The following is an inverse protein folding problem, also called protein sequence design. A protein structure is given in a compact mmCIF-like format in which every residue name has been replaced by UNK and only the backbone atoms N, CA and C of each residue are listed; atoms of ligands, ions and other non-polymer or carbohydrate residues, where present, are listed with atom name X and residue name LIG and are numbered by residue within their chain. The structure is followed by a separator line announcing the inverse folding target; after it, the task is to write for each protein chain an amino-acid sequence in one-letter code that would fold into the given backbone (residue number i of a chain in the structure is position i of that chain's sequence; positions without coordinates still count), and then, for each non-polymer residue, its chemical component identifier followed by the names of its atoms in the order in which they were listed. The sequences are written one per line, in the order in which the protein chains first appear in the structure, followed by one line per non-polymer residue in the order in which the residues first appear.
data_IF_115416461817
#
_entry.id   IF_115416461817
#
_cell.length_a   1.000
_cell.length_b   1.000
_cell.length_c   1.000
_cell.angle_alpha   90.00
_cell.angle_beta   90.00
_cell.angle_gamma   90.00
#
_symmetry.space_group_name_H-M   'P 1'
#
loop_
_entity.id
_entity.type
_entity.pdbx_description
1 polymer ?
#
# COMPACT_ATOMS: atom_id res chain seq x y z
N UNK A 1 -49.18 -38.75 49.54
CA UNK A 1 -48.31 -38.62 49.28
C UNK A 1 -48.43 -38.69 47.81
N UNK A 2 -47.57 -37.89 47.23
CA UNK A 2 -47.83 -37.25 45.79
C UNK A 2 -45.72 -37.59 45.93
N UNK A 3 -45.58 -38.03 44.36
CA UNK A 3 -44.24 -37.75 44.69
C UNK A 3 -43.98 -36.91 42.99
N UNK A 4 -43.34 -36.30 43.30
CA UNK A 4 -43.16 -35.07 41.92
C UNK A 4 -42.02 -35.57 41.19
N UNK A 5 -41.91 -36.06 40.13
CA UNK A 5 -40.78 -36.42 38.90
C UNK A 5 -40.02 -35.08 38.60
N UNK A 6 -39.16 -35.53 38.58
CA UNK A 6 -38.17 -33.63 37.77
C UNK A 6 -38.30 -33.75 35.64
N UNK A 7 -38.26 -32.23 35.90
CA UNK A 7 -38.76 -32.24 34.10
C UNK A 7 -36.74 -32.41 34.25
N UNK A 8 -36.56 -33.09 32.71
CA UNK A 8 -35.65 -33.36 32.17
C UNK A 8 -35.51 -32.18 30.82
N UNK A 9 -34.76 -31.11 31.09
CA UNK A 9 -34.61 -29.83 30.09
C UNK A 9 -33.46 -30.21 29.11
N UNK A 10 -33.83 -30.84 28.14
CA UNK A 10 -33.08 -30.87 26.78
C UNK A 10 -32.58 -29.83 25.97
N UNK A 11 -31.23 -29.75 26.77
CA UNK A 11 -30.08 -28.67 26.12
C UNK A 11 -29.95 -29.22 24.47
N UNK A 12 -30.73 -28.32 23.58
CA UNK A 12 -30.45 -28.52 22.06
C UNK A 12 -29.49 -27.43 22.06
N UNK A 13 -28.52 -28.28 21.89
CA UNK A 13 -27.19 -27.42 21.55
C UNK A 13 -27.23 -27.52 19.81
N UNK A 14 -27.38 -25.97 19.48
CA UNK A 14 -27.23 -26.05 17.76
C UNK A 14 -25.93 -25.42 17.42
N UNK A 15 -25.29 -26.46 16.72
CA UNK A 15 -24.15 -26.35 16.21
C UNK A 15 -23.90 -25.55 14.58
N UNK A 16 -23.83 -24.42 14.98
CA UNK A 16 -24.23 -23.19 13.88
C UNK A 16 -22.85 -23.70 12.87
N UNK A 17 -23.44 -24.88 11.83
CA UNK A 17 -22.74 -24.79 10.87
C UNK A 17 -21.57 -23.53 10.17
N UNK A 18 -20.60 -23.71 10.52
CA UNK A 18 -20.40 -22.28 9.48
C UNK A 18 -19.35 -22.33 7.90
N UNK A 19 -21.03 -22.26 7.22
CA UNK A 19 -20.58 -22.77 5.93
C UNK A 19 -18.88 -21.92 5.67
N UNK A 20 -18.10 -22.82 4.66
CA UNK A 20 -17.12 -21.86 4.49
C UNK A 20 -17.93 -20.80 3.62
N UNK A 21 -17.49 -19.47 3.75
CA UNK A 21 -17.77 -18.91 2.67
C UNK A 21 -17.07 -18.62 1.31
N UNK A 22 -17.54 -19.12 0.29
CA UNK A 22 -16.85 -19.53 -1.27
C UNK A 22 -15.92 -18.18 -1.19
N UNK A 23 -14.73 -18.09 -0.75
CA UNK A 23 -14.02 -17.23 -0.86
C UNK A 23 -13.91 -16.67 -2.36
N UNK A 24 -13.55 -15.43 -2.59
CA UNK A 24 -13.16 -14.88 -4.19
C UNK A 24 -11.80 -15.81 -4.57
N UNK A 25 -11.91 -16.05 -5.95
CA UNK A 25 -11.01 -16.74 -6.26
C UNK A 25 -9.72 -15.91 -6.35
N UNK A 26 -8.51 -16.56 -5.63
CA UNK A 26 -7.07 -15.95 -5.36
C UNK A 26 -6.90 -14.90 -7.03
N UNK A 27 -6.24 -14.16 -7.29
CA UNK A 27 -6.22 -13.21 -7.60
C UNK A 27 -4.40 -14.14 -8.55
N UNK A 28 -4.46 -14.17 -9.78
CA UNK A 28 -2.84 -14.91 -10.37
C UNK A 28 -2.47 -13.52 -10.85
N UNK A 29 -1.38 -12.85 -10.84
CA UNK A 29 -0.41 -12.02 -10.94
C UNK A 29 0.92 -12.11 -11.53
N UNK A 30 1.48 -11.20 -12.43
CA UNK A 30 2.95 -11.60 -12.19
C UNK A 30 3.44 -10.46 -12.11
N UNK A 31 4.54 -11.07 -11.07
CA UNK A 31 5.16 -10.23 -10.40
C UNK A 31 6.62 -9.96 -10.69
N UNK A 32 7.43 -9.10 -10.69
CA UNK A 32 8.73 -8.58 -11.39
C UNK A 32 9.43 -7.95 -10.56
N UNK A 33 10.33 -9.13 -10.21
CA UNK A 33 11.93 -8.66 -9.17
C UNK A 33 13.43 -8.27 -9.75
N UNK A 34 14.31 -8.29 -9.06
CA UNK A 34 15.81 -8.20 -9.85
C UNK A 34 16.68 -8.64 -9.45
N UNK A 35 17.07 -9.79 -9.29
CA UNK A 35 17.90 -10.89 -8.91
C UNK A 35 19.31 -10.56 -9.70
N UNK A 36 20.27 -10.60 -8.70
CA UNK A 36 21.51 -10.54 -9.25
C UNK A 36 21.81 -11.88 -9.61
N UNK A 37 22.60 -11.83 -10.69
CA UNK A 37 22.88 -12.75 -11.89
C UNK A 37 24.22 -14.17 -10.63
N UNK A 38 24.72 -13.58 -10.21
CA UNK A 38 25.59 -14.57 -8.51
C UNK A 38 25.71 -13.11 -7.68
N UNK A 39 25.88 -13.59 -6.52
CA UNK A 39 26.19 -13.03 -5.23
C UNK A 39 27.30 -11.34 -5.22
N UNK A 40 27.34 -10.64 -5.47
CA UNK A 40 28.41 -9.33 -5.26
C UNK A 40 28.81 -9.52 -6.91
N UNK A 41 28.15 -10.22 -8.24
CA UNK A 41 28.11 -9.54 -9.59
C UNK A 41 28.11 -7.80 -10.23
N UNK A 42 27.33 -7.27 -9.03
CA UNK A 42 26.69 -6.15 -9.95
C UNK A 42 25.61 -6.36 -10.87
N UNK A 43 25.50 -7.21 -11.41
CA UNK A 43 24.75 -8.06 -12.49
C UNK A 43 23.51 -7.78 -12.28
N UNK A 44 22.66 -7.10 -12.52
CA UNK A 44 21.15 -7.38 -12.31
C UNK A 44 20.44 -7.48 -13.08
N UNK A 45 19.33 -8.73 -13.08
CA UNK A 45 18.69 -9.14 -14.02
C UNK A 45 16.92 -9.47 -13.71
N UNK A 46 16.33 -8.78 -14.62
CA UNK A 46 14.91 -9.08 -14.13
C UNK A 46 14.08 -9.72 -14.55
N UNK A 47 13.69 -10.32 -13.45
CA UNK A 47 12.74 -11.99 -13.80
C UNK A 47 11.12 -11.55 -13.04
N UNK A 48 10.14 -12.43 -13.71
CA UNK A 48 8.97 -12.09 -13.75
C UNK A 48 8.17 -13.77 -13.08
N UNK A 49 7.63 -13.88 -12.46
CA UNK A 49 6.99 -14.65 -11.80
C UNK A 49 5.78 -14.46 -11.41
N UNK A 50 4.85 -15.61 -12.27
CA UNK A 50 3.33 -15.75 -11.69
C UNK A 50 3.42 -16.15 -10.13
N UNK A 51 2.31 -15.05 -9.36
CA UNK A 51 2.07 -15.70 -8.23
C UNK A 51 0.46 -15.30 -7.88
N UNK A 52 0.01 -16.88 -6.82
CA UNK A 52 -1.29 -16.14 -6.45
C UNK A 52 -1.11 -15.66 -5.19
N UNK A 53 -2.26 -14.71 -5.08
CA UNK A 53 -2.79 -13.43 -4.11
C UNK A 53 -3.64 -13.65 -3.18
N UNK A 54 -4.15 -14.37 -2.70
CA UNK A 54 -5.53 -14.25 -1.82
C UNK A 54 -6.16 -13.08 -1.98
N UNK A 55 -7.35 -12.95 -1.98
CA UNK A 55 -8.47 -11.83 -1.93
C UNK A 55 -7.93 -11.27 -0.44
N UNK A 56 -8.70 -12.38 0.53
CA UNK A 56 -8.78 -11.62 2.18
C UNK A 56 -7.53 -11.28 2.43
N UNK A 57 -6.67 -11.57 1.68
CA UNK A 57 -4.99 -11.66 3.05
C UNK A 57 -4.67 -10.24 2.06
N UNK A 58 -5.43 -9.65 1.14
CA UNK A 58 -4.56 -8.30 0.36
C UNK A 58 -4.91 -7.42 0.29
N UNK A 59 -4.71 -6.20 0.76
CA UNK A 59 -4.99 -5.08 0.38
C UNK A 59 -4.28 -3.48 -0.52
N UNK A 60 -5.09 -2.80 -0.76
CA UNK A 60 -4.51 -1.87 -1.64
C UNK A 60 -3.95 -0.60 -0.43
N UNK A 61 -2.50 0.25 -0.59
CA UNK A 61 -2.12 1.20 0.50
C UNK A 61 -2.08 2.67 -0.84
N UNK A 62 -2.62 3.70 -0.34
CA UNK A 62 -2.56 4.67 -1.21
C UNK A 62 -1.79 5.80 -0.67
N UNK A 63 -0.37 6.08 -0.62
CA UNK A 63 0.31 6.89 -0.06
C UNK A 63 0.42 8.32 -0.60
N UNK A 64 0.38 8.94 0.44
CA UNK A 64 0.63 10.28 0.39
C UNK A 64 0.29 11.33 -1.22
N UNK A 65 -1.06 10.31 -1.71
CA UNK A 65 -1.83 11.73 -2.75
C UNK A 65 -2.64 12.67 -2.23
N UNK A 66 -1.56 13.60 -2.13
CA UNK A 66 -2.23 14.64 -1.38
C UNK A 66 -3.47 16.17 -2.81
N UNK A 67 -4.13 16.51 -2.59
CA UNK A 67 -4.67 17.38 -3.43
C UNK A 67 -3.47 19.12 -4.08
N UNK A 68 -2.97 18.71 -2.96
CA UNK A 68 -1.55 19.91 -3.49
C UNK A 68 -0.13 18.96 -2.66
N UNK A 69 0.92 19.68 -3.80
CA UNK A 69 2.14 19.98 -2.80
C UNK A 69 2.95 20.96 -3.17
N UNK A 70 4.13 21.37 -2.63
CA UNK A 70 5.09 22.40 -2.71
C UNK A 70 5.58 22.85 -3.89
N UNK A 71 6.10 21.69 -4.37
CA UNK A 71 6.35 21.41 -5.74
C UNK A 71 5.16 21.02 -7.12
N UNK A 72 5.29 22.57 -7.80
CA UNK A 72 4.26 22.40 -8.97
C UNK A 72 4.13 21.28 -9.83
N UNK A 73 5.37 21.24 -10.45
CA UNK A 73 5.89 19.42 -10.85
C UNK A 73 5.15 18.30 -10.55
N UNK A 74 5.18 18.09 -9.10
CA UNK A 74 4.86 16.89 -8.11
C UNK A 74 3.21 16.88 -8.24
N UNK A 75 2.59 18.51 -8.30
CA UNK A 75 0.86 18.67 -8.28
C UNK A 75 1.06 18.35 -9.67
N UNK A 76 1.03 18.83 -10.77
CA UNK A 76 0.87 18.16 -11.92
C UNK A 76 0.54 16.80 -12.15
N UNK A 77 2.30 15.84 -11.88
CA UNK A 77 2.18 14.50 -11.91
C UNK A 77 0.89 13.82 -11.00
N UNK A 78 0.84 14.34 -9.56
CA UNK A 78 -0.12 13.28 -9.04
C UNK A 78 -1.40 13.45 -9.68
N UNK A 79 -1.61 14.78 -10.31
CA UNK A 79 -2.77 14.90 -10.83
C UNK A 79 -3.27 14.12 -12.20
N UNK A 80 -1.80 13.43 -12.84
CA UNK A 80 -1.60 12.60 -14.11
C UNK A 80 -1.78 10.97 -13.65
N UNK A 81 -1.98 10.72 -12.13
CA UNK A 81 -2.35 9.60 -12.01
C UNK A 81 -3.40 9.33 -11.62
N UNK A 82 -4.67 10.24 -10.98
CA UNK A 82 -5.67 10.36 -9.68
C UNK A 82 -6.51 9.72 -11.43
N UNK A 83 -6.48 9.41 -12.44
CA UNK A 83 -7.75 9.11 -13.42
C UNK A 83 -7.14 7.91 -13.30
N UNK A 84 -6.32 7.37 -13.37
CA UNK A 84 -5.40 6.10 -13.40
C UNK A 84 -5.52 5.55 -12.37
N UNK A 85 -5.93 5.87 -11.17
CA UNK A 85 -6.04 5.16 -9.92
C UNK A 85 -7.58 5.00 -9.75
N UNK A 86 -8.08 5.91 -10.09
CA UNK A 86 -9.55 5.88 -9.48
C UNK A 86 -10.63 4.60 -10.15
N UNK A 87 -10.30 4.33 -11.11
CA UNK A 87 -11.09 3.46 -11.51
C UNK A 87 -10.49 1.86 -11.05
N UNK A 88 -8.86 1.97 -10.71
CA UNK A 88 -8.10 0.59 -10.20
C UNK A 88 -8.89 0.31 -8.80
N UNK A 89 -8.79 1.50 -7.88
CA UNK A 89 -9.81 1.23 -6.90
C UNK A 89 -10.66 0.83 -6.74
N UNK A 90 -12.08 1.38 -7.73
CA UNK A 90 -13.36 0.75 -7.77
C UNK A 90 -13.12 -0.71 -8.15
N UNK A 91 -12.25 -1.11 -9.03
CA UNK A 91 -11.76 -2.71 -9.35
C UNK A 91 -11.84 -3.15 -8.17
N UNK A 92 -10.76 -2.76 -7.80
CA UNK A 92 -10.27 -3.47 -5.98
C UNK A 92 -11.06 -3.67 -5.42
N UNK A 93 -11.85 -2.74 -4.91
CA UNK A 93 -13.31 -2.39 -4.19
C UNK A 93 -14.09 -3.90 -4.36
N UNK A 94 -14.34 -3.77 -5.47
CA UNK A 94 -15.82 -4.55 -6.49
C UNK A 94 -14.92 -6.18 -6.34
N UNK A 95 -14.05 -6.42 -6.34
CA UNK A 95 -13.15 -7.22 -6.15
C UNK A 95 -13.34 -7.93 -4.49
N UNK A 96 -13.13 -7.05 -3.83
CA UNK A 96 -13.43 -7.40 -1.91
C UNK A 96 -11.54 -7.11 -1.45
N UNK A 97 -10.63 -6.35 -2.34
CA UNK A 97 -9.99 -5.90 -1.81
C UNK A 97 -10.11 -4.13 -0.66
N UNK A 98 -9.64 -4.63 0.57
CA UNK A 98 -9.47 -3.60 1.21
C UNK A 98 -8.81 -2.67 0.34
N UNK A 99 -9.12 -1.32 1.05
CA UNK A 99 -8.65 0.12 0.45
C UNK A 99 -7.94 0.78 1.61
N UNK A 100 -6.49 1.43 1.95
CA UNK A 100 -6.35 2.12 2.95
C UNK A 100 -5.65 3.24 2.32
N UNK A 101 -6.58 4.36 2.88
CA UNK A 101 -5.90 5.73 2.54
C UNK A 101 -5.14 6.29 3.45
N UNK A 102 -3.61 6.76 3.12
CA UNK A 102 -2.68 6.88 3.93
C UNK A 102 -2.24 8.54 3.45
N UNK A 103 -2.39 9.28 3.54
CA UNK A 103 -2.53 10.88 3.34
C UNK A 103 -1.92 11.53 4.47
N UNK A 104 -0.81 11.63 4.40
CA UNK A 104 0.36 11.84 6.12
C UNK A 104 0.09 13.10 6.10
N UNK A 105 0.04 13.43 7.71
CA UNK A 105 -0.03 14.87 8.29
C UNK A 105 -1.50 15.60 7.77
N UNK A 106 -2.45 15.08 7.72
CA UNK A 106 -3.87 15.57 6.93
C UNK A 106 -5.02 14.81 8.31
N UNK A 107 -4.75 13.87 9.31
CA UNK A 107 -5.12 13.52 9.94
C UNK A 107 -6.32 14.46 10.58
N UNK A 108 -6.55 15.63 10.70
CA UNK A 108 -7.34 16.71 11.45
C UNK A 108 -8.44 16.67 10.19
N UNK A 109 -8.05 16.47 9.09
CA UNK A 109 -9.13 16.75 7.86
C UNK A 109 -10.03 15.63 8.12
N UNK A 110 -9.56 14.35 8.63
CA UNK A 110 -10.39 13.19 8.66
C UNK A 110 -11.10 12.77 10.17
N UNK A 111 -10.85 13.74 11.10
CA UNK A 111 -10.72 13.25 12.16
C UNK A 111 -12.43 13.16 12.84
N UNK A 112 -13.62 13.67 12.13
CA UNK A 112 -14.94 13.00 12.32
C UNK A 112 -15.29 12.12 10.94
N UNK A 113 -14.55 11.56 10.31
CA UNK A 113 -14.68 10.60 9.20
C UNK A 113 -15.42 8.55 9.74
N UNK A 114 -16.00 8.42 9.34
CA UNK A 114 -16.43 7.12 9.56
C UNK A 114 -14.86 6.30 9.32
N UNK A 115 -14.54 6.24 8.47
CA UNK A 115 -13.19 5.40 7.88
C UNK A 115 -12.08 5.79 8.92
N UNK A 116 -12.05 6.76 9.39
CA UNK A 116 -10.63 7.01 10.30
C UNK A 116 -11.46 6.74 12.04
N UNK A 117 -12.41 6.66 12.30
CA UNK A 117 -12.95 6.71 13.52
C UNK A 117 -12.86 4.56 13.71
N UNK A 118 -13.01 4.34 12.71
CA UNK A 118 -12.90 2.27 12.18
C UNK A 118 -11.34 2.43 12.83
N UNK A 119 -10.89 2.94 12.17
CA UNK A 119 -9.26 2.79 12.18
C UNK A 119 -9.18 2.83 13.75
N UNK A 120 -9.26 4.12 14.47
CA UNK A 120 -9.23 4.61 15.48
C UNK A 120 -9.91 3.09 16.78
N UNK A 121 -10.74 2.90 16.41
CA UNK A 121 -11.75 1.83 17.25
C UNK A 121 -10.99 0.58 17.42
N UNK A 122 -9.86 0.13 16.71
CA UNK A 122 -9.50 -1.18 16.37
C UNK A 122 -8.24 -0.91 18.40
N UNK A 123 -8.07 -2.10 18.63
CA UNK A 123 -7.11 -2.89 19.47
C UNK A 123 -5.44 -2.55 18.86
N UNK A 124 -4.95 -2.28 19.58
CA UNK A 124 -3.46 -2.07 19.17
C UNK A 124 -2.78 -3.28 19.01
N UNK A 125 -2.03 -4.19 17.80
CA UNK A 125 -1.16 -5.41 18.37
C UNK A 125 0.44 -4.81 17.91
N UNK A 126 1.02 -5.20 18.74
CA UNK A 126 2.64 -4.88 19.02
C UNK A 126 3.37 -5.62 17.71
N UNK A 127 3.91 -4.70 17.26
CA UNK A 127 4.76 -5.39 15.84
C UNK A 127 6.16 -5.94 16.84
N UNK A 128 6.26 -7.47 15.72
CA UNK A 128 7.46 -7.71 15.98
C UNK A 128 8.55 -6.68 16.27
N UNK A 129 9.48 -7.60 16.53
CA UNK A 129 11.21 -6.74 16.15
C UNK A 129 11.07 -6.64 14.64
N UNK A 130 11.40 -5.66 14.08
CA UNK A 130 11.70 -5.27 12.95
C UNK A 130 13.06 -6.17 12.36
N UNK A 131 12.76 -6.38 10.80
CA UNK A 131 13.92 -7.35 10.75
C UNK A 131 15.22 -6.20 9.85
N UNK A 132 16.81 -6.28 10.26
CA UNK A 132 17.23 -5.73 9.91
C UNK A 132 17.89 -5.99 8.43
N UNK A 133 17.43 -5.25 7.59
CA UNK A 133 17.42 -5.67 6.46
C UNK A 133 18.74 -4.35 5.46
N UNK A 134 19.23 -4.56 4.68
CA UNK A 134 20.27 -4.26 3.88
C UNK A 134 19.23 -2.79 2.96
N UNK A 135 19.91 -1.60 3.35
CA UNK A 135 19.71 -0.15 2.90
C UNK A 135 20.57 0.41 2.02
N UNK A 136 20.82 0.53 0.68
CA UNK A 136 21.79 0.81 0.10
C UNK A 136 21.21 2.39 -0.75
N UNK A 137 22.15 2.99 -0.80
CA UNK A 137 22.11 4.79 -1.00
C UNK A 137 20.97 4.49 -1.74
N UNK A 138 19.97 5.38 -2.23
CA UNK A 138 18.97 5.79 -3.58
C UNK A 138 19.81 6.14 -4.92
N UNK A 139 19.39 5.38 -6.13
CA UNK A 139 20.43 5.58 -7.16
C UNK A 139 19.98 7.02 -7.76
N UNK A 140 19.47 7.81 -7.17
CA UNK A 140 19.09 9.31 -7.73
C UNK A 140 19.63 10.33 -6.15
N UNK A 141 19.82 11.78 -6.88
CA UNK A 141 20.28 12.29 -5.35
C UNK A 141 18.56 13.02 -5.37
N UNK A 142 18.60 13.63 -4.07
CA UNK A 142 17.34 13.78 -3.94
C UNK A 142 17.50 15.00 -2.58
N UNK A 143 18.65 15.28 -1.85
CA UNK A 143 18.99 16.56 -0.92
C UNK A 143 18.40 17.37 -1.26
N UNK A 144 17.99 18.02 -2.28
CA UNK A 144 17.62 19.26 -2.63
C UNK A 144 15.98 19.23 -2.28
N UNK A 145 15.85 18.06 -2.20
CA UNK A 145 14.03 18.06 -1.94
C UNK A 145 13.87 17.54 -3.16
N UNK A 146 14.34 17.34 -4.16
CA UNK A 146 13.99 16.75 -5.30
C UNK A 146 13.03 17.68 -6.53
N UNK A 147 12.71 18.91 -6.41
CA UNK A 147 11.69 19.64 -6.94
C UNK A 147 12.38 20.30 -8.31
N UNK A 148 11.69 19.70 -9.57
CA UNK A 148 12.20 20.13 -10.61
C UNK A 148 11.69 21.85 -11.43
N UNK A 149 10.80 22.39 -10.14
CA UNK A 149 9.94 23.77 -10.11
C UNK A 149 10.65 24.62 -9.60
N UNK A 150 10.99 25.42 -10.01
CA UNK A 150 11.26 26.82 -9.32
C UNK A 150 10.69 27.50 -8.05
N UNK A 151 9.84 26.44 -7.11
CA UNK A 151 9.00 26.66 -5.84
C UNK A 151 9.76 26.44 -4.90
N UNK A 152 9.67 27.26 -3.99
CA UNK A 152 9.99 26.86 -2.47
C UNK A 152 8.89 25.97 -1.84
N UNK A 153 9.62 25.28 -0.78
CA UNK A 153 9.21 24.33 0.18
C UNK A 153 8.10 25.16 1.23
N UNK A 154 6.60 25.03 1.17
CA UNK A 154 6.27 25.32 2.23
C UNK A 154 4.82 23.87 2.45
N UNK A 155 3.97 24.09 3.33
CA UNK A 155 2.93 23.31 3.51
C UNK A 155 1.76 23.01 3.09
N UNK A 156 1.70 22.72 1.50
CA UNK A 156 0.48 22.64 0.92
C UNK A 156 -0.77 22.37 0.81
N UNK A 157 -0.24 20.75 1.46
CA UNK A 157 -1.05 19.57 1.59
C UNK A 157 -2.26 19.75 2.76
N UNK A 158 -3.18 19.66 2.07
CA UNK A 158 -4.73 19.49 3.54
C UNK A 158 -5.32 17.90 3.80
N UNK A 159 -5.29 17.52 2.43
CA UNK A 159 -5.99 16.39 2.32
C UNK A 159 -5.47 15.41 1.31
N UNK A 160 -5.89 13.99 1.03
CA UNK A 160 -5.81 13.28 0.00
C UNK A 160 -6.73 14.04 -1.26
N UNK A 161 -6.16 14.06 -2.44
CA UNK A 161 -6.88 14.26 -3.76
C UNK A 161 -8.05 14.11 -3.93
N UNK A 162 -9.14 14.95 -4.43
CA UNK A 162 -10.31 14.74 -4.00
C UNK A 162 -10.94 13.99 -5.31
N UNK A 163 -10.32 13.70 -6.41
CA UNK A 163 -10.21 12.49 -7.35
C UNK A 163 -10.19 11.65 -6.96
N UNK A 164 -9.67 10.91 -5.71
CA UNK A 164 -9.53 9.36 -4.99
C UNK A 164 -11.12 9.40 -4.16
N UNK A 165 -11.82 8.72 -4.79
CA UNK A 165 -13.42 8.28 -3.51
C UNK A 165 -13.14 7.68 -2.27
N UNK A 166 -13.18 7.59 -1.53
CA UNK A 166 -12.83 7.37 -0.20
C UNK A 166 -14.18 6.60 0.23
N UNK A 167 -13.98 4.94 -0.04
CA UNK A 167 -15.78 4.72 0.21
C UNK A 167 -15.97 4.24 1.49
N UNK A 168 -17.20 4.09 1.55
CA UNK A 168 -17.58 3.91 3.25
C UNK A 168 -16.99 2.14 3.53
N UNK A 169 -16.45 1.73 3.09
CA UNK A 169 -15.33 -0.16 3.62
C UNK A 169 -14.21 0.66 3.77
N UNK A 170 -13.45 1.83 2.99
CA UNK A 170 -11.95 1.96 3.31
C UNK A 170 -12.06 2.56 4.70
N UNK A 171 -10.61 2.30 5.12
CA UNK A 171 -9.88 3.30 6.22
C UNK A 171 -8.98 4.07 5.61
N UNK A 172 -8.15 4.79 6.97
CA UNK A 172 -8.06 6.34 6.79
C UNK A 172 -6.94 6.08 8.37
N UNK A 173 -5.66 6.12 7.90
CA UNK A 173 -4.68 6.26 8.68
C UNK A 173 -3.31 6.59 8.32
N UNK A 174 -2.53 7.53 8.64
CA UNK A 174 -0.95 7.68 8.41
C UNK A 174 -0.11 6.91 9.45
N UNK A 175 -0.56 6.77 10.33
CA UNK A 175 -0.09 6.09 11.42
C UNK A 175 0.10 4.49 11.17
N UNK A 176 1.64 3.97 11.56
CA UNK A 176 1.83 2.88 10.74
C UNK A 176 1.51 1.74 11.55
N UNK A 177 1.37 1.97 13.04
CA UNK A 177 1.13 0.84 14.28
C UNK A 177 -0.12 0.83 14.01
N UNK A 178 -1.08 1.81 13.67
CA UNK A 178 -2.45 1.64 13.30
C UNK A 178 -2.67 0.90 12.21
N UNK A 179 -2.00 1.10 11.27
CA UNK A 179 -2.10 0.39 10.13
C UNK A 179 -1.62 -0.86 9.68
N UNK A 180 -0.26 -1.39 10.93
CA UNK A 180 -0.15 -2.58 10.86
C UNK A 180 -1.25 -3.46 11.87
N UNK A 181 -1.56 -3.10 12.94
CA UNK A 181 -2.51 -3.76 13.72
C UNK A 181 -3.48 -3.62 12.82
N UNK A 182 -4.18 -2.95 12.07
CA UNK A 182 -5.60 -3.30 11.11
C UNK A 182 -5.37 -4.36 10.26
N UNK A 183 -3.55 -4.36 9.42
CA UNK A 183 -3.58 -5.58 8.39
C UNK A 183 -3.63 -6.91 9.50
N UNK A 184 -3.35 -7.10 10.64
CA UNK A 184 -3.01 -8.32 11.32
C UNK A 184 -4.03 -8.48 11.99
N UNK A 185 -4.86 -7.63 12.37
CA UNK A 185 -6.61 -7.87 12.80
C UNK A 185 -7.33 -8.72 11.91
N UNK A 186 -7.16 -7.80 10.35
CA UNK A 186 -7.95 -8.41 9.36
C UNK A 186 -7.08 -9.68 8.45
N UNK A 187 -5.97 -10.17 8.91
CA UNK A 187 -5.36 -11.34 8.92
C UNK A 187 -4.99 -11.00 7.08
N UNK A 188 -4.61 -9.41 6.48
CA UNK A 188 -3.84 -8.87 5.36
C UNK A 188 -2.81 -9.72 5.68
N UNK A 189 -1.80 -9.95 4.71
CA UNK A 189 -0.36 -9.93 4.56
C UNK A 189 -0.01 -9.81 3.39
N UNK A 190 -0.50 -9.40 2.13
CA UNK A 190 -0.01 -8.53 1.05
C UNK A 190 -0.79 -6.80 1.11
N UNK A 191 0.32 -6.08 0.43
CA UNK A 191 -0.06 -4.97 0.65
C UNK A 191 0.48 -4.29 -0.81
N UNK A 192 -0.67 -3.83 -1.57
CA UNK A 192 -0.36 -3.58 -2.93
C UNK A 192 0.09 -1.84 -2.42
N UNK A 193 0.68 -1.39 -2.56
CA UNK A 193 1.59 -0.08 -2.25
C UNK A 193 1.34 1.26 -3.58
N UNK A 194 0.79 1.85 -3.82
CA UNK A 194 0.93 3.20 -4.89
C UNK A 194 0.92 4.55 -4.17
N UNK A 195 1.39 5.53 -5.22
CA UNK A 195 1.36 6.68 -4.34
C UNK A 195 2.67 7.65 -4.75
N UNK A 196 2.30 8.19 -3.98
CA UNK A 196 3.96 9.74 -4.40
C UNK A 196 4.57 9.75 -2.64
N UNK A 197 5.82 10.46 -2.40
CA UNK A 197 6.69 10.13 -3.98
C UNK A 197 7.56 9.17 -3.78
N UNK A 198 7.70 8.03 -4.81
CA UNK A 198 8.61 6.41 -5.05
C UNK A 198 9.46 6.67 -4.23
N UNK A 199 10.93 7.37 -4.05
CA UNK A 199 12.08 7.59 -3.10
C UNK A 199 11.60 8.08 -1.90
N UNK A 200 10.87 8.55 -1.57
CA UNK A 200 10.37 9.50 -0.22
C UNK A 200 9.50 8.65 0.77
N UNK A 201 7.96 9.00 0.22
CA UNK A 201 7.04 8.37 1.48
C UNK A 201 6.82 6.73 1.15
N UNK A 202 6.57 6.66 -0.48
CA UNK A 202 6.73 5.17 -0.58
C UNK A 202 7.61 4.41 0.25
N UNK A 203 8.64 5.04 -0.13
CA UNK A 203 9.63 3.69 0.19
C UNK A 203 10.13 4.26 2.23
N UNK A 204 9.78 5.15 2.46
CA UNK A 204 9.95 5.72 4.14
C UNK A 204 9.16 5.21 4.98
N UNK A 205 7.69 6.06 4.84
CA UNK A 205 6.82 6.36 5.73
C UNK A 205 6.60 5.25 6.35
N UNK A 206 6.27 5.42 7.77
CA UNK A 206 5.93 3.93 9.03
C UNK A 206 4.96 2.87 8.45
N UNK A 207 4.80 3.19 7.73
CA UNK A 207 3.26 2.05 7.01
C UNK A 207 3.73 1.73 5.40
N UNK A 208 4.71 2.29 5.30
CA UNK A 208 5.11 2.01 3.55
C UNK A 208 6.34 1.02 3.75
N UNK A 209 7.12 0.38 2.55
CA UNK A 209 7.41 -0.01 1.83
C UNK A 209 8.75 -0.71 2.82
N UNK A 210 9.63 0.08 3.22
CA UNK A 210 10.52 -0.59 3.55
C UNK A 210 10.20 -0.73 5.63
N UNK A 211 9.63 -0.31 5.82
CA UNK A 211 9.23 -0.70 7.11
C UNK A 211 8.02 -1.84 7.26
N UNK A 212 6.87 -2.02 6.72
CA UNK A 212 6.17 -3.15 6.45
C UNK A 212 6.66 -4.14 6.10
N UNK A 213 7.70 -4.29 5.20
CA UNK A 213 8.59 -5.36 4.88
C UNK A 213 9.18 -5.85 6.25
N UNK A 214 10.17 -5.09 6.84
CA UNK A 214 10.97 -5.44 7.97
C UNK A 214 10.07 -5.83 9.43
N UNK A 215 8.66 -5.61 9.16
CA UNK A 215 7.83 -6.30 9.85
C UNK A 215 7.25 -7.61 9.56
N UNK A 216 7.48 -8.06 8.59
CA UNK A 216 7.37 -9.61 7.70
C UNK A 216 5.64 -9.15 6.82
N UNK A 217 5.27 -8.10 6.76
CA UNK A 217 3.93 -7.77 6.16
C UNK A 217 4.95 -8.17 4.43
N UNK A 218 4.19 -8.56 3.21
CA UNK A 218 4.45 -8.34 2.28
C UNK A 218 4.21 -7.40 1.05
N UNK A 219 4.96 -6.47 0.74
CA UNK A 219 4.27 -5.34 -0.25
C UNK A 219 4.92 -6.01 -1.52
N UNK A 220 4.10 -5.39 -3.04
CA UNK A 220 4.53 -5.38 -4.07
C UNK A 220 3.83 -3.83 -4.54
N UNK A 221 5.04 -3.15 -5.11
CA UNK A 221 4.20 -1.44 -5.84
C UNK A 221 4.12 -1.81 -7.14
N UNK A 222 2.60 -0.77 -6.83
CA UNK A 222 2.51 -0.84 -8.30
C UNK A 222 3.22 -0.05 -9.01
N UNK A 223 3.94 -0.41 -10.00
CA UNK A 223 4.97 0.54 -10.59
C UNK A 223 4.51 1.76 -11.10
N UNK A 224 3.50 1.34 -12.18
CA UNK A 224 2.70 2.83 -13.13
C UNK A 224 1.95 3.38 -11.91
N UNK A 225 1.81 3.31 -10.80
CA UNK A 225 0.45 4.12 -10.13
C UNK A 225 1.42 4.90 -9.05
N UNK A 226 3.14 5.35 -9.22
CA UNK A 226 4.13 6.29 -8.61
C UNK A 226 4.45 7.04 -9.22
N UNK A 227 5.37 8.15 -8.55
CA UNK A 227 6.21 8.58 -9.48
C UNK A 227 7.39 9.31 -7.99
N UNK A 228 8.40 9.48 -9.20
CA UNK A 228 9.94 9.80 -7.63
C UNK A 228 9.35 11.56 -7.63
N UNK A 229 9.97 11.66 -6.64
CA UNK A 229 10.50 13.48 -6.23
C UNK A 229 12.00 13.67 -6.69
N UNK A 230 12.13 13.49 -8.20
CA UNK A 230 13.01 13.95 -8.48
C UNK A 230 13.69 15.15 -9.73
N UNK A 231 14.67 15.72 -9.50
CA UNK A 231 14.60 17.01 -10.54
C UNK A 231 16.16 16.36 -11.24
N UNK A 232 15.79 16.44 -12.95
CA UNK A 232 17.03 16.09 -13.49
C UNK A 232 18.36 16.81 -13.72
N UNK A 233 18.13 17.64 -13.08
CA UNK A 233 19.42 18.96 -12.72
C UNK A 233 20.30 18.20 -11.55
N UNK A 234 19.71 17.00 -10.70
CA UNK A 234 20.26 16.62 -9.83
C UNK A 234 21.21 15.67 -10.61
N UNK A 235 21.77 14.85 -9.69
CA UNK A 235 23.09 13.13 -10.24
C UNK A 235 21.46 12.36 -10.61
N UNK A 236 21.61 11.44 -11.09
CA UNK A 236 22.24 10.92 -12.19
C UNK A 236 22.22 12.11 -13.53
N UNK A 237 21.81 13.23 -13.81
CA UNK A 237 21.40 13.84 -14.63
C UNK A 237 20.52 13.28 -15.68
N UNK A 238 19.24 12.99 -15.58
CA UNK A 238 18.63 11.98 -16.41
C UNK A 238 17.19 12.52 -16.36
N UNK A 239 16.12 12.18 -17.52
CA UNK A 239 15.12 12.65 -17.30
C UNK A 239 13.96 12.01 -16.13
N UNK A 240 13.34 13.09 -15.84
CA UNK A 240 12.52 12.47 -14.68
C UNK A 240 11.45 11.18 -14.89
N UNK A 241 11.30 10.90 -15.65
CA UNK A 241 10.50 9.10 -15.58
C UNK A 241 11.94 8.55 -15.78
N UNK A 242 12.88 8.65 -15.94
CA UNK A 242 14.40 7.49 -15.79
C UNK A 242 14.73 7.65 -14.83
N UNK A 243 14.60 8.87 -13.71
CA UNK A 243 14.91 8.65 -12.38
C UNK A 243 14.02 7.70 -11.58
N UNK A 244 12.62 8.10 -11.98
CA UNK A 244 11.26 7.08 -11.36
C UNK A 244 11.80 6.11 -11.45
N UNK A 245 12.22 5.33 -12.83
CA UNK A 245 12.13 4.17 -13.35
C UNK A 245 13.85 3.41 -12.68
N UNK A 246 14.99 4.28 -11.91
CA UNK A 246 15.92 4.21 -11.30
C UNK A 246 15.56 3.54 -10.30
N UNK A 247 14.40 4.39 -9.43
CA UNK A 247 14.04 4.32 -7.75
C UNK A 247 12.94 2.67 -7.79
N UNK A 248 12.34 2.74 -9.03
CA UNK A 248 11.88 1.37 -9.21
C UNK A 248 12.45 0.42 -9.03
N UNK A 249 13.55 0.59 -10.12
CA UNK A 249 14.28 -0.85 -10.37
C UNK A 249 15.41 -1.29 -8.68
N UNK A 250 15.17 -0.36 -8.20
CA UNK A 250 16.16 0.04 -6.36
C UNK A 250 14.83 -0.64 -5.79
N UNK A 251 13.88 -0.17 -5.85
CA UNK A 251 12.97 -1.85 -5.23
C UNK A 251 13.03 -3.17 -5.61
N UNK A 252 12.83 -3.22 -6.74
CA UNK A 252 13.00 -4.56 -6.82
C UNK A 252 14.08 -4.78 -6.81
N UNK A 253 15.55 -4.76 -6.75
CA UNK A 253 16.70 -5.06 -6.00
C UNK A 253 16.82 -5.48 -4.94
N UNK A 254 16.09 -4.40 -3.86
CA UNK A 254 16.15 -4.62 -2.23
C UNK A 254 15.32 -4.98 -1.68
N UNK A 255 13.92 -4.57 -2.20
CA UNK A 255 13.11 -4.63 -1.38
C UNK A 255 11.71 -4.92 -1.89
N UNK A 256 10.80 -5.36 -2.41
CA UNK A 256 9.96 -5.88 -3.00
C UNK A 256 9.46 -6.11 -4.33
N UNK A 257 8.77 -6.68 -4.93
CA UNK A 257 8.79 -7.04 -6.51
C UNK A 257 7.71 -5.65 -6.48
N UNK A 258 7.20 -5.64 -8.29
CA UNK A 258 6.55 -5.00 -8.77
C UNK A 258 5.52 -5.21 -9.33
N UNK A 259 4.28 -5.07 -10.26
CA UNK A 259 3.57 -5.11 -10.69
C UNK A 259 2.88 -4.04 -11.81
N UNK A 260 2.21 -4.08 -12.34
CA UNK A 260 1.20 -2.76 -13.26
C UNK A 260 -0.17 -2.82 -12.75
N UNK A 261 -0.80 -1.97 -12.76
CA UNK A 261 -2.90 -1.48 -12.47
C UNK A 261 -2.84 -2.59 -13.76
N UNK A 262 -2.48 -2.69 -14.65
CA UNK A 262 -3.17 -3.30 -15.97
C UNK A 262 -3.16 -4.65 -15.95
N UNK A 263 -2.12 -5.43 -15.12
CA UNK A 263 -1.88 -6.92 -14.45
C UNK A 263 -2.71 -6.88 -13.65
N UNK A 264 -3.01 -6.84 -12.85
CA UNK A 264 -4.07 -6.33 -11.55
C UNK A 264 -5.24 -6.44 -11.64
N UNK A 265 -5.82 -5.65 -12.63
CA UNK A 265 -7.59 -5.48 -13.63
C UNK A 265 -7.41 -6.71 -14.35
N UNK A 266 -6.79 -7.28 -14.91
CA UNK A 266 -6.46 -8.64 -15.69
C UNK A 266 -7.04 -9.62 -14.30
N UNK A 267 -6.78 -9.78 -13.50
CA UNK A 267 -6.50 -10.55 -12.26
C UNK A 267 -7.67 -10.10 -11.69
N UNK A 268 -8.48 -9.11 -11.27
CA UNK A 268 -9.90 -8.76 -11.11
C UNK A 268 -10.93 -9.29 -11.85
N UNK A 269 -10.67 -9.26 -13.30
CA UNK A 269 -12.37 -10.11 -14.23
C UNK A 269 -12.10 -10.98 -13.76
N UNK A 270 -11.48 -11.87 -13.27
CA UNK A 270 -11.30 -13.14 -12.75
C UNK A 270 -11.39 -13.94 -11.78
#
# INVERSE_FOLDING_TARGET
MFRMLPSRWLLLLLLALELPRAGAADLTVSLRSRVEAFKGSGEWRSVSLEQSLPVPETAVLICDMWDKHWCRGATERVNSLVPKMAPFLESARKRGIQVIHAPSETMAFYRDAPQRKRMLALASIDPPPPLNLFDPPLPIDDQRGGCDTPDQFHKAWTREHPGLRIDASDVISDNGAEIYSFLRARGIRTLLVMGVHTNMCVLNRPFAIKRMTALGIRCILVRDLTDAMYNPEDPPHVSHDEGTRLVIEYIEKFWCPTTTSGELLRAFAH
#
